data_IF_092236976707
#
_entry.id   IF_092236976707
#
_cell.length_a   1.000
_cell.length_b   1.000
_cell.length_c   1.000
_cell.angle_alpha   90.00
_cell.angle_beta   90.00
_cell.angle_gamma   90.00
#
_symmetry.space_group_name_H-M   'P 1'
#
loop_
_entity.id
_entity.type
_entity.pdbx_description
1 polymer ?
#
# COMPACT_ATOMS: atom_id res chain seq x y z
N UNK A 1 -1.62 42.51 45.78
CA UNK A 1 -2.18 43.44 45.73
C UNK A 1 -2.16 44.03 44.14
N UNK A 2 -3.69 43.86 43.83
CA UNK A 2 -4.43 44.76 42.55
C UNK A 2 -4.65 43.92 41.73
N UNK A 3 -5.58 43.12 41.25
CA UNK A 3 -7.45 43.34 41.19
C UNK A 3 -7.82 44.64 40.15
N UNK A 4 -8.70 43.81 39.70
CA UNK A 4 -9.94 44.61 38.69
C UNK A 4 -9.31 44.66 37.25
N UNK A 5 -10.72 44.71 36.67
CA UNK A 5 -11.84 44.59 36.31
C UNK A 5 -12.41 43.83 35.27
N UNK A 6 -13.60 43.13 34.89
CA UNK A 6 -14.35 42.81 34.08
C UNK A 6 -15.06 43.65 32.84
N UNK A 7 -15.44 43.38 31.61
CA UNK A 7 -16.47 43.82 31.46
C UNK A 7 -16.94 42.87 30.15
N UNK A 8 -17.91 42.12 30.38
CA UNK A 8 -19.11 41.73 29.84
C UNK A 8 -19.76 42.57 28.70
N UNK A 9 -20.02 42.28 27.56
CA UNK A 9 -21.44 42.75 26.82
C UNK A 9 -21.87 41.48 26.01
N UNK A 10 -23.11 40.95 25.77
CA UNK A 10 -24.29 40.62 25.63
C UNK A 10 -24.89 41.18 24.27
N UNK A 11 -24.98 40.55 23.36
CA UNK A 11 -25.85 41.50 22.35
C UNK A 11 -26.89 40.16 21.84
N UNK A 12 -27.92 40.38 22.48
CA UNK A 12 -28.78 39.84 21.92
C UNK A 12 -29.53 39.90 19.95
N UNK A 13 -29.46 39.32 19.06
CA UNK A 13 -30.24 39.74 18.00
C UNK A 13 -31.20 39.04 18.01
N UNK A 14 -32.47 39.49 17.69
CA UNK A 14 -34.08 39.06 17.78
C UNK A 14 -34.54 38.28 16.16
N UNK A 15 -35.16 37.29 16.54
CA UNK A 15 -35.70 36.20 15.79
C UNK A 15 -37.26 36.90 14.18
N UNK A 16 -37.12 37.03 13.67
CA UNK A 16 -38.22 37.88 12.77
C UNK A 16 -38.90 36.91 12.01
N UNK A 17 -39.81 36.35 12.39
CA UNK A 17 -40.74 35.44 11.35
C UNK A 17 -41.66 35.54 10.43
N UNK A 18 -41.87 35.71 9.18
CA UNK A 18 -42.90 36.51 8.22
C UNK A 18 -43.67 35.12 7.45
N UNK A 19 -44.71 34.79 8.05
CA UNK A 19 -45.62 33.67 7.38
C UNK A 19 -46.67 34.97 6.39
N UNK A 20 -46.25 34.11 5.19
CA UNK A 20 -47.38 35.18 4.56
C UNK A 20 -48.18 33.86 3.17
N UNK A 21 -49.60 34.08 3.85
CA UNK A 21 -50.43 32.58 3.47
C UNK A 21 -51.44 33.59 2.38
N UNK A 22 -51.51 32.41 1.74
CA UNK A 22 -52.79 32.06 0.58
C UNK A 22 -53.27 33.65 -0.47
N UNK A 23 -53.42 32.45 -1.80
CA UNK A 23 -54.14 33.54 -2.66
C UNK A 23 -53.97 32.20 -4.16
N UNK A 24 -55.46 31.75 -4.17
CA UNK A 24 -56.23 30.50 -4.86
C UNK A 24 -56.30 31.23 -6.51
N UNK A 25 -56.72 30.13 -7.60
CA UNK A 25 -57.49 30.04 -8.15
C UNK A 25 -56.80 30.06 -9.71
N UNK A 26 -56.53 29.16 -10.11
CA UNK A 26 -57.32 28.56 -11.76
C UNK A 26 -56.43 29.15 -12.71
N UNK A 27 -55.74 27.63 -13.96
CA UNK A 27 -56.73 27.60 -14.77
C UNK A 27 -55.39 25.95 -15.55
N UNK A 28 -55.68 25.52 -16.39
CA UNK A 28 -55.29 24.18 -16.35
C UNK A 28 -54.35 25.06 -18.28
N UNK A 29 -53.47 24.16 -17.77
CA UNK A 29 -52.67 23.91 -18.92
C UNK A 29 -51.84 22.65 -19.41
N UNK A 30 -51.92 21.78 -19.90
CA UNK A 30 -50.89 20.40 -20.40
C UNK A 30 -49.89 20.77 -20.19
N UNK A 31 -48.41 20.71 -19.61
CA UNK A 31 -47.21 20.60 -19.73
C UNK A 31 -46.35 19.64 -19.04
N UNK A 32 -46.00 18.39 -19.58
CA UNK A 32 -45.30 17.62 -19.07
C UNK A 32 -44.00 18.02 -18.40
N UNK A 33 -44.06 18.11 -17.04
CA UNK A 33 -43.21 18.12 -16.46
C UNK A 33 -42.16 16.39 -16.21
N UNK A 34 -41.37 16.36 -16.81
CA UNK A 34 -40.69 15.29 -16.64
C UNK A 34 -39.54 16.08 -15.39
N UNK A 35 -40.26 15.40 -13.57
CA UNK A 35 -39.30 15.79 -13.13
C UNK A 35 -38.21 14.76 -13.32
N UNK A 36 -37.29 15.35 -13.78
CA UNK A 36 -35.79 14.67 -13.76
C UNK A 36 -35.51 15.05 -12.61
N UNK A 37 -34.92 13.65 -11.73
CA UNK A 37 -34.38 13.35 -10.44
C UNK A 37 -33.38 13.45 -10.73
N UNK A 38 -32.10 14.25 -10.88
CA UNK A 38 -30.58 14.54 -10.78
C UNK A 38 -30.33 13.21 -9.86
N UNK A 39 -30.17 11.76 -10.51
CA UNK A 39 -29.47 11.15 -9.38
C UNK A 39 -27.70 11.76 -9.74
N UNK A 40 -27.72 12.29 -8.31
CA UNK A 40 -26.44 12.79 -8.13
C UNK A 40 -25.81 11.85 -7.81
N UNK A 41 -25.41 10.40 -8.80
CA UNK A 41 -24.37 9.43 -8.87
C UNK A 41 -23.02 10.07 -8.44
N UNK A 42 -22.94 9.81 -7.13
CA UNK A 42 -21.38 10.54 -6.76
C UNK A 42 -20.59 10.02 -8.36
N UNK A 43 -19.90 10.74 -8.97
CA UNK A 43 -18.65 11.08 -9.90
C UNK A 43 -17.93 9.70 -9.78
N UNK A 44 -18.14 8.35 -10.42
CA UNK A 44 -17.06 7.81 -9.87
C UNK A 44 -15.69 8.51 -10.27
N UNK A 45 -14.65 7.96 -9.52
CA UNK A 45 -13.47 8.79 -9.55
C UNK A 45 -12.92 7.93 -11.30
N UNK A 46 -11.79 8.85 -11.82
CA UNK A 46 -11.55 8.30 -12.87
C UNK A 46 -10.49 7.26 -12.92
N UNK A 47 -9.63 7.72 -11.52
CA UNK A 47 -8.30 6.67 -11.28
C UNK A 47 -8.62 6.12 -10.01
N UNK A 48 -7.99 5.33 -9.58
CA UNK A 48 -8.43 4.92 -8.18
C UNK A 48 -6.78 4.05 -7.54
N UNK A 49 -6.10 4.34 -7.00
CA UNK A 49 -5.13 3.47 -6.63
C UNK A 49 -6.04 2.62 -5.26
N UNK A 50 -5.07 1.18 -5.36
CA UNK A 50 -5.71 0.62 -4.12
C UNK A 50 -4.21 0.98 -3.04
N UNK A 51 -3.61 1.33 -2.59
CA UNK A 51 -2.90 1.58 -1.75
C UNK A 51 -2.35 3.54 -1.62
N UNK A 52 -2.00 4.17 -0.82
CA UNK A 52 -0.91 5.15 -0.99
C UNK A 52 -0.12 5.60 -1.76
N UNK A 53 1.20 4.53 -1.97
CA UNK A 53 2.02 3.95 -2.73
C UNK A 53 1.82 4.18 -3.98
N UNK A 54 1.02 3.29 -4.32
CA UNK A 54 0.18 3.66 -5.80
C UNK A 54 -0.55 4.75 -6.46
N UNK A 55 -0.85 5.59 -5.39
CA UNK A 55 -1.90 6.66 -5.48
C UNK A 55 -0.71 8.31 -5.99
N UNK A 56 -0.06 8.03 -4.67
CA UNK A 56 1.36 9.15 -5.17
C UNK A 56 1.57 9.00 -6.36
N UNK A 57 2.51 7.48 -6.98
CA UNK A 57 2.72 7.33 -8.05
C UNK A 57 2.06 8.13 -9.46
N UNK A 58 0.41 7.70 -9.52
CA UNK A 58 -0.71 7.90 -10.53
C UNK A 58 -0.85 9.22 -10.07
N UNK A 59 -0.68 10.28 -9.25
CA UNK A 59 -1.14 11.71 -8.71
C UNK A 59 0.04 12.45 -9.42
N UNK A 60 1.50 11.77 -9.34
CA UNK A 60 2.57 12.67 -9.58
C UNK A 60 2.33 12.92 -11.29
N UNK A 61 2.11 11.18 -11.90
CA UNK A 61 1.85 11.35 -13.69
C UNK A 61 0.96 11.97 -14.01
N UNK A 62 -0.08 12.31 -13.22
CA UNK A 62 -1.15 12.65 -14.16
C UNK A 62 -1.71 13.61 -13.45
N UNK A 63 -0.80 14.43 -12.29
CA UNK A 63 -0.88 15.98 -12.11
C UNK A 63 -1.87 16.34 -11.07
N UNK A 64 -3.48 15.15 -11.07
CA UNK A 64 -4.33 15.27 -10.16
C UNK A 64 -4.36 14.59 -9.13
N UNK A 65 -5.12 14.99 -8.20
CA UNK A 65 -5.09 13.62 -6.68
C UNK A 65 -5.72 12.43 -6.98
N UNK A 66 -5.26 11.26 -6.83
CA UNK A 66 -5.72 9.92 -7.13
C UNK A 66 -6.00 9.56 -5.92
N UNK A 67 -7.30 9.16 -5.45
CA UNK A 67 -7.28 8.50 -3.97
C UNK A 67 -6.81 6.85 -3.94
N UNK A 68 -6.77 6.81 -2.49
CA UNK A 68 -6.12 5.46 -2.40
C UNK A 68 -7.06 4.72 -1.82
N UNK A 69 -7.06 3.41 -1.43
CA UNK A 69 -8.40 2.91 -1.38
C UNK A 69 -7.78 2.56 0.22
N UNK A 70 -6.62 2.18 0.47
CA UNK A 70 -5.94 1.42 1.60
C UNK A 70 -5.44 2.79 1.70
N UNK A 71 -5.42 4.02 2.46
CA UNK A 71 -5.25 5.18 2.61
C UNK A 71 -4.66 5.62 4.00
N UNK A 72 -4.58 4.70 5.19
CA UNK A 72 -4.38 4.90 6.38
C UNK A 72 -3.29 3.81 6.79
N UNK A 73 -2.46 4.81 7.03
CA UNK A 73 -0.77 4.23 7.45
C UNK A 73 -0.57 3.24 8.72
N UNK A 74 -1.65 2.93 9.50
CA UNK A 74 -1.50 2.32 10.21
C UNK A 74 -2.24 1.06 10.25
N UNK A 75 -2.85 1.02 8.75
CA UNK A 75 -3.41 -0.58 8.03
C UNK A 75 -2.03 -1.26 7.50
N UNK A 76 -1.67 -2.46 7.77
CA UNK A 76 -1.17 -3.31 7.14
C UNK A 76 -1.90 -3.93 5.78
N UNK A 77 -1.54 -3.64 4.82
CA UNK A 77 -2.45 -4.40 3.65
C UNK A 77 -2.06 -5.37 3.30
N UNK A 78 -1.46 -5.87 3.89
CA UNK A 78 -1.57 -7.90 3.65
C UNK A 78 -2.65 -8.41 4.17
N UNK A 79 -3.11 -7.27 5.19
CA UNK A 79 -4.05 -8.23 6.43
C UNK A 79 -5.31 -7.00 5.94
N UNK A 80 -5.24 -6.35 4.94
CA UNK A 80 -6.51 -5.55 4.61
C UNK A 80 -8.13 -6.62 4.18
N UNK A 81 -8.52 -6.50 4.64
CA UNK A 81 -9.93 -7.06 4.15
C UNK A 81 -11.13 -5.59 3.72
N UNK A 82 -11.21 -6.17 2.33
CA UNK A 82 -12.38 -4.79 1.67
C UNK A 82 -13.32 -4.85 2.29
N UNK A 83 -13.97 -3.80 2.24
CA UNK A 83 -15.36 -3.60 2.32
C UNK A 83 -15.80 -3.83 1.26
N UNK A 84 -17.37 -3.74 1.34
CA UNK A 84 -18.51 -4.14 0.25
C UNK A 84 -18.42 -2.73 -0.80
N UNK A 85 -18.03 -1.09 0.12
CA UNK A 85 -17.89 0.16 -0.43
C UNK A 85 -16.35 0.12 -1.09
N UNK A 86 -15.75 -0.41 -0.67
CA UNK A 86 -14.12 -0.50 -0.98
C UNK A 86 -14.17 -1.07 -3.19
N UNK A 87 -14.69 -2.56 -2.72
CA UNK A 87 -14.91 -3.44 -3.75
C UNK A 87 -15.98 -2.47 -4.83
N UNK A 88 -16.95 -2.00 -4.55
CA UNK A 88 -18.11 -1.00 -5.23
C UNK A 88 -16.97 0.07 -5.92
N UNK A 89 -16.38 0.61 -5.08
CA UNK A 89 -15.31 1.89 -5.55
C UNK A 89 -14.45 1.56 -6.48
N UNK A 90 -13.83 0.34 -6.43
CA UNK A 90 -12.81 -0.10 -7.52
C UNK A 90 -13.51 -0.82 -8.93
N UNK A 91 -14.94 -0.76 -8.44
CA UNK A 91 -15.68 -1.71 -9.39
C UNK A 91 -16.39 -0.51 -10.50
N UNK A 92 -16.29 0.73 -9.71
CA UNK A 92 -16.71 1.91 -10.54
C UNK A 92 -15.41 2.48 -11.29
N UNK A 93 -14.45 2.73 -11.24
CA UNK A 93 -13.56 3.11 -11.17
C UNK A 93 -12.72 3.12 -12.72
N UNK A 94 -12.47 4.16 -13.60
CA UNK A 94 -12.35 3.22 -15.15
C UNK A 94 -10.93 3.24 -15.44
N UNK A 95 -9.71 3.96 -13.88
CA UNK A 95 -8.47 2.54 -14.46
C UNK A 95 -8.64 2.52 -12.57
N UNK A 96 -7.64 1.27 -12.48
CA UNK A 96 -7.05 1.00 -10.87
C UNK A 96 -5.89 0.88 -11.22
N UNK A 97 -4.85 1.39 -9.73
CA UNK A 97 -3.55 1.18 -10.14
C UNK A 97 -3.31 0.50 -8.68
N UNK A 98 -2.39 -0.86 -9.35
CA UNK A 98 -2.68 -1.54 -7.78
C UNK A 98 -0.63 -2.16 -8.16
N UNK A 99 -0.66 -2.86 -6.92
CA UNK A 99 0.85 -4.00 -6.64
C UNK A 99 1.29 -4.52 -8.03
N UNK A 100 -0.25 -5.29 -7.88
CA UNK A 100 -0.50 -6.92 -8.28
C UNK A 100 -0.01 -7.90 -7.68
N UNK A 101 0.54 -9.09 -8.10
CA UNK A 101 0.86 -10.47 -7.68
C UNK A 101 -0.45 -10.90 -6.48
N UNK A 102 -0.23 -11.25 -4.93
CA UNK A 102 -1.04 -11.63 -4.13
C UNK A 102 -1.08 -10.37 -3.24
N UNK A 103 -0.51 -9.94 -3.24
CA UNK A 103 -0.17 -8.24 -2.24
C UNK A 103 -2.01 -7.84 -2.22
N UNK A 104 -2.39 -7.28 -3.00
CA UNK A 104 -3.52 -6.42 -3.34
C UNK A 104 -4.77 -6.76 -3.74
N UNK A 105 -4.52 -8.69 -4.08
CA UNK A 105 -5.50 -9.10 -5.41
C UNK A 105 -7.21 -8.92 -4.91
N UNK A 106 -7.44 -9.01 -3.32
CA UNK A 106 -8.63 -8.90 -3.22
C UNK A 106 -9.29 -7.40 -3.56
N UNK A 107 -8.41 -6.24 -3.68
CA UNK A 107 -8.97 -5.27 -4.08
C UNK A 107 -9.32 -5.42 -5.81
N UNK A 108 -8.24 -5.47 -6.53
CA UNK A 108 -8.45 -5.05 -7.87
C UNK A 108 -8.73 -6.14 -8.75
N UNK A 109 -9.20 -7.27 -7.97
CA UNK A 109 -9.79 -8.31 -8.64
C UNK A 109 -11.55 -7.99 -8.68
N UNK A 110 -11.70 -6.80 -8.14
CA UNK A 110 -12.95 -6.32 -8.30
C UNK A 110 -12.86 -5.38 -9.42
N UNK A 111 -11.79 -4.81 -9.89
CA UNK A 111 -11.90 -3.76 -11.39
C UNK A 111 -12.77 -4.91 -12.21
N UNK A 112 -13.60 -3.12 -13.34
CA UNK A 112 -14.38 -3.78 -14.07
C UNK A 112 -13.79 -2.72 -15.32
N UNK A 113 -12.29 -1.72 -14.97
CA UNK A 113 -11.99 -0.35 -15.89
C UNK A 113 -10.58 -1.20 -16.45
N UNK A 114 -9.82 -0.58 -16.88
CA UNK A 114 -8.90 -0.69 -17.00
C UNK A 114 -7.76 -0.88 -16.17
N UNK A 115 -7.03 -2.06 -15.79
CA UNK A 115 -6.13 -2.45 -14.71
C UNK A 115 -4.58 -1.85 -15.00
N UNK A 116 -3.89 -1.61 -13.87
CA UNK A 116 -2.61 -1.61 -14.01
C UNK A 116 -1.60 -1.45 -12.95
N UNK A 117 -1.04 -2.72 -13.27
CA UNK A 117 -0.09 -3.30 -11.62
C UNK A 117 1.09 -3.27 -11.98
N UNK A 118 2.03 -3.27 -11.06
CA UNK A 118 3.55 -2.83 -11.21
C UNK A 118 4.10 -5.13 -11.22
N UNK A 119 3.60 -5.63 -10.81
CA UNK A 119 3.76 -7.15 -11.03
C UNK A 119 2.48 -7.86 -11.26
N UNK A 120 2.54 -9.10 -12.34
CA UNK A 120 1.54 -10.00 -13.07
C UNK A 120 0.37 -10.38 -12.05
N UNK A 121 -0.82 -9.78 -12.34
CA UNK A 121 -1.92 -10.08 -11.61
C UNK A 121 -1.97 -11.65 -11.44
N UNK A 122 -2.42 -11.91 -10.21
CA UNK A 122 -3.25 -13.31 -9.93
C UNK A 122 -4.71 -13.48 -10.29
N UNK A 123 -4.17 -14.37 -11.26
CA UNK A 123 -5.85 -14.95 -11.27
C UNK A 123 -6.88 -15.20 -10.33
N UNK A 124 -8.10 -14.83 -9.93
CA UNK A 124 -8.87 -15.16 -8.63
C UNK A 124 -9.24 -16.99 -9.10
N UNK A 125 -9.02 -17.35 -8.36
CA UNK A 125 -9.42 -19.15 -8.50
C UNK A 125 -10.74 -19.13 -7.96
N UNK A 126 -11.63 -19.13 -8.69
CA UNK A 126 -13.19 -19.28 -8.53
C UNK A 126 -12.89 -20.95 -7.82
N UNK A 127 -13.29 -21.15 -6.31
CA UNK A 127 -13.37 -22.21 -5.95
C UNK A 127 -14.96 -22.96 -5.65
N UNK A 128 -15.46 -23.14 -6.97
CA UNK A 128 -17.06 -23.59 -7.54
C UNK A 128 -16.37 -24.65 -7.26
N UNK A 129 -16.18 -25.51 -5.96
CA UNK A 129 -16.23 -27.00 -5.54
C UNK A 129 -17.62 -27.41 -5.87
N UNK A 130 -18.05 -27.46 -7.15
CA UNK A 130 -19.45 -28.60 -7.45
C UNK A 130 -18.95 -29.77 -6.93
N UNK A 131 -19.05 -30.24 -5.11
CA UNK A 131 -18.96 -31.99 -4.99
C UNK A 131 -20.42 -32.93 -6.02
N UNK A 132 -19.85 -33.38 -7.18
CA UNK A 132 -20.46 -34.17 -7.40
C UNK A 132 -19.82 -35.75 -6.67
N UNK A 133 -20.34 -36.23 -5.60
CA UNK A 133 -20.20 -37.85 -5.36
C UNK A 133 -20.22 -38.88 -6.48
N UNK A 134 -19.11 -38.87 -7.24
CA UNK A 134 -18.65 -40.05 -8.34
C UNK A 134 -18.18 -40.85 -7.36
N UNK A 135 -18.62 -42.50 -6.80
CA UNK A 135 -17.36 -43.37 -6.75
C UNK A 135 -17.23 -44.11 -7.54
N UNK A 136 -15.71 -43.71 -8.34
CA UNK A 136 -15.03 -45.38 -9.03
C UNK A 136 -13.76 -44.48 -8.85
N UNK A 137 -13.10 -45.89 -8.14
CA UNK A 137 -11.54 -45.44 -7.92
C UNK A 137 -10.74 -45.47 -9.40
N UNK A 138 -9.87 -44.72 -9.62
CA UNK A 138 -8.57 -45.23 -10.29
C UNK A 138 -7.17 -44.42 -9.72
N UNK A 139 -6.51 -45.45 -9.23
CA UNK A 139 -5.30 -45.28 -9.21
C UNK A 139 -4.52 -44.24 -10.33
N UNK A 140 -3.89 -42.66 -10.41
CA UNK A 140 -3.44 -41.92 -11.14
C UNK A 140 -2.18 -41.67 -10.49
N UNK A 141 -1.08 -41.68 -10.27
CA UNK A 141 -0.04 -41.37 -9.83
C UNK A 141 -0.38 -39.48 -10.53
N UNK A 142 -0.34 -38.79 -9.97
CA UNK A 142 -0.50 -37.54 -10.08
C UNK A 142 1.07 -37.44 -10.17
N UNK A 143 1.64 -37.05 -11.16
CA UNK A 143 3.03 -36.34 -11.69
C UNK A 143 2.35 -34.96 -10.99
N UNK A 144 2.86 -34.33 -10.00
CA UNK A 144 2.33 -33.01 -9.12
C UNK A 144 3.83 -32.71 -10.40
N UNK A 145 2.36 -31.30 -11.25
CA UNK A 145 3.05 -30.22 -11.68
C UNK A 145 3.12 -29.16 -10.70
N UNK A 146 4.50 -29.24 -9.78
CA UNK A 146 5.10 -27.95 -9.24
C UNK A 146 4.90 -26.95 -10.16
N UNK A 147 3.82 -26.23 -10.63
CA UNK A 147 4.12 -24.81 -11.14
C UNK A 147 4.77 -24.48 -9.56
N UNK A 148 6.18 -24.35 -9.69
CA UNK A 148 7.29 -23.10 -8.94
C UNK A 148 6.81 -21.83 -9.62
N UNK A 149 5.56 -21.12 -8.89
CA UNK A 149 5.10 -19.57 -8.78
C UNK A 149 6.93 -19.31 -8.38
N UNK A 150 7.71 -18.94 -8.90
CA UNK A 150 9.12 -18.50 -8.22
C UNK A 150 8.38 -17.25 -7.29
N UNK A 151 9.35 -17.10 -6.27
CA UNK A 151 9.20 -16.59 -5.22
C UNK A 151 9.08 -15.13 -5.33
N UNK A 152 8.06 -14.27 -6.41
CA UNK A 152 8.30 -12.82 -6.15
C UNK A 152 7.94 -12.25 -5.03
N UNK A 153 8.54 -11.55 -5.02
CA UNK A 153 8.76 -10.52 -3.74
C UNK A 153 7.69 -9.45 -4.25
N UNK A 154 6.25 -9.41 -3.64
CA UNK A 154 5.80 -8.40 -3.55
C UNK A 154 6.23 -7.24 -3.12
N UNK A 155 6.64 -7.00 -2.68
CA UNK A 155 7.32 -5.73 -1.82
C UNK A 155 8.14 -4.57 -3.25
N UNK A 156 7.08 -4.63 -4.26
CA UNK A 156 8.21 -4.18 -5.55
C UNK A 156 8.32 -2.86 -5.80
N UNK A 157 7.77 -1.68 -4.71
CA UNK A 157 7.21 -0.51 -4.90
C UNK A 157 8.23 0.59 -4.02
N UNK A 158 9.41 -0.71 -4.07
CA UNK A 158 10.81 0.12 -4.05
C UNK A 158 11.73 0.00 -5.20
N UNK A 159 11.08 -0.32 -6.22
CA UNK A 159 11.84 -0.75 -7.10
C UNK A 159 11.59 0.36 -8.26
N UNK A 160 12.90 1.27 -8.64
CA UNK A 160 12.87 2.22 -9.61
C UNK A 160 12.13 2.47 -10.86
N UNK A 161 13.05 1.08 -11.19
CA UNK A 161 12.49 0.48 -12.61
C UNK A 161 10.67 0.17 -12.66
N UNK A 162 10.16 -0.42 -11.01
CA UNK A 162 8.51 -0.99 -11.44
C UNK A 162 8.47 0.36 -11.63
N UNK A 163 8.55 1.14 -10.87
CA UNK A 163 8.01 2.85 -10.61
C UNK A 163 7.49 3.48 -11.62
N UNK A 164 8.78 3.24 -12.57
CA UNK A 164 9.38 4.05 -14.00
C UNK A 164 7.41 2.73 -15.08
N UNK A 165 7.48 1.67 -15.10
CA UNK A 165 7.00 0.72 -15.68
C UNK A 165 5.47 1.30 -15.59
N UNK A 166 4.73 1.13 -14.04
CA UNK A 166 3.52 1.87 -13.88
C UNK A 166 3.35 3.02 -14.45
N UNK A 167 4.28 4.11 -14.17
CA UNK A 167 4.18 5.62 -14.78
C UNK A 167 3.93 5.83 -16.82
N UNK A 168 4.76 4.60 -17.24
CA UNK A 168 4.73 4.43 -18.74
C UNK A 168 3.29 3.93 -19.01
N UNK A 169 2.72 3.15 -18.16
CA UNK A 169 1.16 2.67 -18.37
C UNK A 169 0.19 3.40 -17.97
N UNK A 170 -0.11 4.76 -17.01
CA UNK A 170 -0.96 5.44 -16.75
C UNK A 170 -0.66 6.50 -17.63
N UNK A 171 0.34 6.96 -18.26
CA UNK A 171 1.25 7.85 -19.34
C UNK A 171 0.58 9.29 -18.89
N UNK A 172 1.23 10.29 -18.71
CA UNK A 172 1.31 11.56 -18.69
C UNK A 172 2.41 12.00 -18.64
N UNK A 173 2.38 13.06 -17.49
CA UNK A 173 4.00 13.81 -17.32
C UNK A 173 4.50 12.79 -16.55
N UNK A 174 6.66 12.57 -17.37
CA UNK A 174 7.47 12.53 -17.07
C UNK A 174 7.59 12.02 -15.24
N UNK A 175 8.13 10.75 -14.63
CA UNK A 175 8.31 10.64 -13.55
C UNK A 175 9.57 10.45 -13.06
N UNK A 176 10.78 10.68 -13.77
CA UNK A 176 12.30 10.71 -13.89
C UNK A 176 12.14 11.94 -13.09
N UNK A 177 11.69 13.23 -13.31
CA UNK A 177 12.16 14.33 -12.73
C UNK A 177 11.87 14.19 -10.47
N UNK A 178 10.96 12.85 -10.26
CA UNK A 178 10.52 12.62 -8.96
C UNK A 178 11.58 11.70 -8.38
N UNK A 179 11.99 10.45 -9.70
CA UNK A 179 12.96 9.50 -9.27
C UNK A 179 14.64 9.95 -9.33
N UNK A 180 15.19 10.81 -9.80
CA UNK A 180 16.35 11.21 -9.59
C UNK A 180 17.16 12.16 -8.63
N UNK A 181 16.59 11.94 -7.87
CA UNK A 181 17.10 12.05 -6.37
C UNK A 181 17.31 10.55 -5.30
N UNK A 182 16.14 10.06 -5.79
CA UNK A 182 16.17 8.24 -5.60
C UNK A 182 17.14 8.00 -6.12
N UNK A 183 17.36 7.57 -7.75
CA UNK A 183 18.47 6.95 -8.43
C UNK A 183 19.85 7.74 -7.94
N UNK A 184 19.91 8.96 -7.40
CA UNK A 184 21.26 9.26 -6.91
C UNK A 184 21.74 8.83 -5.44
N UNK A 185 20.58 8.73 -4.88
CA UNK A 185 21.38 8.23 -3.43
C UNK A 185 21.19 6.64 -3.15
N UNK A 186 20.20 6.18 -4.01
CA UNK A 186 20.32 4.74 -4.29
C UNK A 186 22.06 3.95 -4.57
N UNK A 187 22.21 5.06 -6.05
CA UNK A 187 23.77 4.50 -6.20
C UNK A 187 24.69 4.93 -5.10
N UNK A 188 24.46 6.01 -4.47
CA UNK A 188 25.65 6.78 -3.20
C UNK A 188 25.49 5.87 -2.00
N UNK A 189 24.46 4.81 -2.05
CA UNK A 189 24.47 4.01 -0.71
C UNK A 189 26.35 3.35 -0.57
N UNK A 190 26.66 3.19 0.32
CA UNK A 190 27.93 2.61 0.54
C UNK A 190 27.52 1.08 0.57
N UNK A 191 28.60 0.49 0.68
CA UNK A 191 28.72 -1.33 0.57
C UNK A 191 28.61 -1.58 2.25
N UNK A 192 27.20 -2.48 2.42
CA UNK A 192 27.05 -2.66 4.27
C UNK A 192 26.32 -3.77 3.85
N UNK A 193 26.49 -4.59 5.01
CA UNK A 193 26.02 -5.64 4.92
C UNK A 193 24.65 -6.03 5.98
N UNK A 194 23.25 -6.21 5.60
CA UNK A 194 22.22 -6.02 5.80
C UNK A 194 21.48 -7.34 6.04
N UNK A 195 21.33 -7.45 7.68
CA UNK A 195 19.38 -8.58 7.50
C UNK A 195 18.69 -7.85 7.58
N UNK A 196 17.50 -8.48 6.96
CA UNK A 196 16.27 -7.85 6.94
C UNK A 196 15.17 -8.61 7.91
N UNK A 197 14.27 -8.40 8.83
CA UNK A 197 13.11 -8.88 9.52
C UNK A 197 12.44 -9.24 8.42
N UNK A 198 11.95 -9.12 7.47
CA UNK A 198 11.11 -9.34 6.15
C UNK A 198 11.66 -8.70 4.96
N UNK A 199 11.59 -9.20 3.44
CA UNK A 199 12.08 -9.01 2.77
C UNK A 199 11.51 -7.61 1.57
N UNK A 200 11.58 -6.48 3.05
CA UNK A 200 10.44 -5.57 2.27
C UNK A 200 11.50 -4.24 1.54
N UNK A 201 12.85 -4.41 1.36
CA UNK A 201 14.26 -3.63 1.15
C UNK A 201 14.76 -4.15 0.07
N UNK A 202 14.06 -5.71 -0.95
CA UNK A 202 14.98 -6.36 -1.89
C UNK A 202 15.03 -5.59 -2.81
N UNK A 203 14.13 -4.32 -3.44
CA UNK A 203 14.61 -3.91 -4.72
C UNK A 203 15.78 -2.47 -4.37
N UNK A 204 15.66 -2.13 -3.16
CA UNK A 204 16.89 -1.46 -2.49
C UNK A 204 17.94 -1.75 -2.66
N UNK A 205 18.03 -2.96 -2.11
CA UNK A 205 19.40 -3.72 -1.94
C UNK A 205 19.80 -4.09 -3.49
N UNK A 206 19.06 -4.66 -4.20
CA UNK A 206 19.32 -4.97 -5.76
C UNK A 206 20.12 -3.53 -6.61
N UNK A 207 19.38 -2.82 -6.45
CA UNK A 207 19.22 -1.19 -6.86
C UNK A 207 20.69 0.12 -6.10
N UNK A 208 21.17 -0.63 -5.13
CA UNK A 208 22.40 -0.36 -4.72
C UNK A 208 23.73 -1.16 -4.31
N UNK A 209 24.62 -0.60 -3.42
CA UNK A 209 25.95 -1.64 -3.10
C UNK A 209 25.11 -2.51 -1.91
N UNK A 210 23.97 -2.31 -1.06
CA UNK A 210 24.02 -3.27 -0.05
C UNK A 210 23.62 -4.63 0.03
N UNK A 211 24.11 -5.31 0.22
CA UNK A 211 23.93 -6.97 0.63
C UNK A 211 23.77 -7.28 1.54
N UNK A 212 22.43 -8.26 1.18
CA UNK A 212 21.54 -8.76 1.63
C UNK A 212 22.22 -10.34 2.78
N UNK A 213 22.69 -10.64 3.66
CA UNK A 213 23.21 -11.49 4.64
C UNK A 213 21.82 -12.28 5.51
N UNK A 214 20.89 -12.22 5.05
CA UNK A 214 19.73 -12.65 5.47
C UNK A 214 19.85 -13.99 5.29
N UNK A 215 20.17 -15.04 6.30
CA UNK A 215 20.06 -16.50 6.28
C UNK A 215 18.68 -16.76 5.33
N UNK A 216 19.41 -17.71 4.09
CA UNK A 216 18.53 -18.34 3.04
C UNK A 216 16.98 -18.79 4.29
N UNK A 217 16.85 -19.53 4.47
CA UNK A 217 15.96 -20.28 5.68
C UNK A 217 15.01 -19.64 5.83
N UNK A 218 15.44 -18.58 6.87
CA UNK A 218 14.73 -17.19 7.31
C UNK A 218 13.79 -16.59 6.62
N UNK A 219 14.67 -15.89 5.37
CA UNK A 219 14.59 -15.02 4.17
C UNK A 219 13.11 -15.81 3.68
N UNK A 220 12.93 -17.15 2.91
CA UNK A 220 12.33 -18.16 2.51
C UNK A 220 11.21 -18.27 3.23
N UNK A 221 11.41 -17.99 4.58
CA UNK A 221 10.05 -18.41 5.58
C UNK A 221 9.29 -17.19 5.87
N UNK A 222 9.66 -16.09 5.29
CA UNK A 222 9.55 -14.77 5.89
C UNK A 222 8.81 -14.07 4.56
N UNK A 223 9.17 -14.56 3.26
CA UNK A 223 8.95 -14.04 1.83
C UNK A 223 7.75 -14.96 1.80
N UNK A 224 7.08 -15.75 2.24
CA UNK A 224 6.15 -16.62 2.11
C UNK A 224 5.16 -16.54 2.87
N UNK A 225 5.17 -15.54 3.70
CA UNK A 225 4.30 -15.43 5.03
C UNK A 225 4.35 -16.79 5.58
N UNK A 226 5.05 -17.00 5.84
CA UNK A 226 5.30 -18.17 6.66
C UNK A 226 6.07 -18.13 8.04
N UNK A 227 5.89 -18.80 8.91
CA UNK A 227 6.60 -18.69 10.43
C UNK A 227 7.77 -19.68 10.02
N UNK A 228 8.98 -18.88 10.40
CA UNK A 228 10.23 -18.99 10.56
C UNK A 228 10.53 -20.18 11.46
N UNK A 229 11.21 -21.39 11.05
CA UNK A 229 11.61 -22.54 11.68
C UNK A 229 12.38 -22.06 12.88
N UNK A 230 12.74 -22.76 14.24
CA UNK A 230 13.16 -22.34 15.67
C UNK A 230 14.92 -22.35 14.90
N UNK A 231 15.61 -23.35 14.04
CA UNK A 231 16.67 -22.85 13.36
C UNK A 231 16.88 -21.79 12.50
N UNK A 232 15.53 -21.76 11.66
CA UNK A 232 16.23 -20.32 10.91
C UNK A 232 16.42 -19.05 11.41
N UNK A 233 15.24 -18.73 12.67
CA UNK A 233 15.43 -18.10 13.80
C UNK A 233 16.56 -17.84 14.42
N UNK A 234 17.26 -18.85 14.77
CA UNK A 234 18.83 -18.77 15.55
C UNK A 234 19.43 -18.67 14.91
N UNK A 235 19.42 -19.09 13.33
CA UNK A 235 20.66 -18.35 12.16
C UNK A 235 20.66 -17.17 12.16
N UNK A 236 19.51 -16.51 11.94
CA UNK A 236 18.94 -14.68 11.70
C UNK A 236 19.97 -14.50 13.60
N UNK A 237 19.60 -15.00 14.41
CA UNK A 237 19.94 -13.89 15.14
C UNK A 237 21.31 -13.98 15.92
N UNK A 238 22.26 -15.57 14.88
CA UNK A 238 23.17 -15.34 14.75
C UNK A 238 23.88 -14.12 13.35
N UNK A 239 23.68 -14.15 12.36
CA UNK A 239 24.23 -13.20 11.60
C UNK A 239 23.95 -11.74 11.70
N UNK A 240 23.20 -11.34 12.56
CA UNK A 240 22.88 -10.29 13.07
C UNK A 240 24.45 -9.45 13.83
N UNK A 241 25.11 -10.38 14.50
CA UNK A 241 26.11 -9.85 14.92
C UNK A 241 26.99 -9.23 14.47
N UNK A 242 26.92 -9.80 12.99
CA UNK A 242 28.13 -9.79 12.02
C UNK A 242 27.50 -8.58 10.55
N UNK A 243 26.62 -8.35 10.61
CA UNK A 243 25.74 -7.12 9.76
C UNK A 243 26.04 -5.56 10.60
N UNK A 244 26.52 -5.29 9.71
CA UNK A 244 26.27 -3.30 9.69
C UNK A 244 25.01 -3.04 10.18
N UNK A 245 23.59 -3.82 9.38
CA UNK A 245 22.56 -2.65 9.57
C UNK A 245 21.58 -4.02 9.88
N UNK A 246 20.30 -3.58 10.68
CA UNK A 246 19.34 -4.27 10.46
C UNK A 246 17.87 -3.69 10.20
N UNK A 247 17.70 -4.20 8.80
CA UNK A 247 15.81 -3.74 8.14
C UNK A 247 14.78 -3.99 8.72
N UNK A 248 14.13 -3.15 9.03
CA UNK A 248 13.05 -4.10 10.12
C UNK A 248 11.63 -3.24 9.34
N UNK A 249 10.68 -4.11 9.06
CA UNK A 249 9.37 -3.60 9.17
C UNK A 249 8.70 -3.63 10.10
N UNK A 250 8.72 -2.37 10.10
CA UNK A 250 7.87 -1.66 11.39
C UNK A 250 6.37 -1.83 11.58
N UNK A 251 6.00 -2.35 10.49
CA UNK A 251 4.12 -2.06 10.07
C UNK A 251 4.00 -3.38 10.45
N UNK A 252 4.68 -4.53 10.29
CA UNK A 252 4.12 -5.39 10.38
C UNK A 252 4.99 -6.67 11.68
N UNK A 253 4.75 -5.65 13.12
CA UNK A 253 5.78 -6.36 14.30
C UNK A 253 5.72 -7.82 14.22
N UNK A 254 5.98 -8.59 14.80
CA UNK A 254 5.64 -10.00 15.50
C UNK A 254 6.70 -10.57 16.28
N UNK A 255 6.44 -11.28 17.21
CA UNK A 255 7.60 -11.98 18.42
C UNK A 255 8.94 -12.11 17.92
N UNK A 256 9.50 -12.73 16.67
CA UNK A 256 10.40 -12.99 15.82
C UNK A 256 11.10 -11.66 15.43
N UNK A 257 10.31 -10.84 14.98
CA UNK A 257 10.69 -9.65 14.56
C UNK A 257 11.59 -8.92 15.37
N UNK A 258 10.34 -8.81 16.59
CA UNK A 258 10.76 -7.94 18.05
C UNK A 258 12.10 -8.44 18.36
N UNK A 259 12.47 -9.28 18.38
CA UNK A 259 13.57 -10.63 19.31
C UNK A 259 14.63 -10.07 18.11
N UNK A 260 14.76 -10.08 16.77
CA UNK A 260 15.74 -9.75 15.94
C UNK A 260 16.05 -8.05 16.22
N UNK A 261 14.98 -7.63 16.33
CA UNK A 261 15.12 -5.46 17.13
C UNK A 261 16.43 -5.71 18.23
N UNK A 262 15.33 -6.60 19.11
CA UNK A 262 16.41 -6.68 20.62
C UNK A 262 17.36 -7.41 20.58
N UNK A 263 17.81 -8.54 19.36
CA UNK A 263 19.66 -8.68 19.52
C UNK A 263 20.53 -7.85 18.84
N UNK A 264 19.62 -6.98 17.25
CA UNK A 264 20.79 -6.04 17.05
C UNK A 264 21.16 -4.94 17.58
N UNK A 265 19.65 -4.36 18.73
CA UNK A 265 20.26 -3.15 19.38
C UNK A 265 21.50 -3.67 20.67
N UNK A 266 21.43 -4.81 21.11
CA UNK A 266 22.13 -5.86 22.28
C UNK A 266 23.48 -5.75 21.70
N UNK A 267 23.79 -6.33 19.92
CA UNK A 267 25.06 -6.32 19.40
C UNK A 267 25.41 -5.09 19.29
N UNK A 268 24.84 -3.46 19.35
CA UNK A 268 25.36 -2.06 18.87
C UNK A 268 24.90 -2.29 17.21
N UNK A 269 23.85 -3.00 16.67
CA UNK A 269 23.55 -2.93 14.81
C UNK A 269 22.25 -1.89 15.21
N UNK A 270 23.13 -0.72 14.08
CA UNK A 270 21.60 -0.22 14.03
C UNK A 270 20.84 -0.53 13.12
N UNK A 271 19.18 -0.15 13.40
CA UNK A 271 17.95 -0.60 13.23
C UNK A 271 17.64 0.41 12.12
N UNK A 272 16.82 0.19 10.93
CA UNK A 272 16.18 1.07 10.10
C UNK A 272 14.71 0.36 10.12
N UNK A 273 13.99 1.12 10.69
CA UNK A 273 12.82 0.67 10.21
C UNK A 273 12.22 1.32 8.92
N UNK A 274 11.45 0.40 8.07
CA UNK A 274 10.76 0.77 6.68
C UNK A 274 9.42 -0.08 6.89
N UNK A 275 8.50 0.61 6.22
CA UNK A 275 7.12 0.83 6.45
C UNK A 275 6.46 0.56 5.08
N UNK A 276 5.62 -0.48 5.04
CA UNK A 276 5.03 -0.60 3.71
C UNK A 276 4.19 0.48 3.05
N UNK A 277 3.23 1.45 3.91
CA UNK A 277 2.61 2.41 3.50
C UNK A 277 3.39 4.00 3.88
N UNK A 278 4.01 5.16 3.48
CA UNK A 278 4.15 6.36 3.63
C UNK A 278 3.67 7.07 5.30
N UNK A 279 4.41 7.04 6.15
CA UNK A 279 3.64 7.48 7.61
C UNK A 279 4.29 8.87 7.70
N UNK A 280 3.55 9.45 8.51
CA UNK A 280 3.11 10.61 9.00
C UNK A 280 2.82 11.68 7.89
N UNK A 281 1.75 11.09 6.82
CA UNK A 281 0.78 12.09 6.23
C UNK A 281 2.24 12.60 5.05
N UNK A 282 2.94 11.79 4.71
CA UNK A 282 4.51 12.06 4.16
C UNK A 282 3.75 11.51 2.51
N UNK A 283 4.47 12.38 1.13
CA UNK A 283 3.84 11.13 -0.20
C UNK A 283 5.36 10.31 0.04
N UNK A 284 5.05 9.27 -0.79
CA UNK A 284 5.82 7.97 -0.95
C UNK A 284 7.44 8.48 -1.59
N UNK A 285 7.69 8.88 -2.20
CA UNK A 285 8.83 9.74 -2.84
C UNK A 285 9.40 10.73 -2.05
N UNK A 286 8.62 11.48 -1.25
CA UNK A 286 9.55 11.70 0.30
C UNK A 286 10.13 10.82 1.05
N UNK A 287 8.90 10.21 1.31
CA UNK A 287 8.92 8.57 2.64
C UNK A 287 10.42 7.91 1.92
N UNK A 288 10.72 7.47 0.47
CA UNK A 288 11.32 6.66 -0.17
C UNK A 288 12.65 7.29 0.01
N UNK A 289 12.73 8.81 -0.07
CA UNK A 289 14.26 8.70 0.17
C UNK A 289 14.51 9.39 1.40
N UNK A 290 13.81 9.81 2.41
CA UNK A 290 14.43 9.10 4.04
C UNK A 290 14.27 7.87 4.25
N UNK A 291 13.89 6.68 3.60
CA UNK A 291 14.87 5.73 3.74
C UNK A 291 16.01 5.59 3.22
N UNK A 292 15.87 5.81 2.25
CA UNK A 292 17.70 6.02 1.68
C UNK A 292 18.42 6.94 2.88
N UNK A 293 18.25 8.15 2.91
CA UNK A 293 18.80 9.18 4.33
C UNK A 293 19.10 8.40 5.68
N UNK A 294 18.17 7.29 6.28
CA UNK A 294 18.25 6.82 6.58
C UNK A 294 19.38 5.11 6.70
N UNK A 295 19.02 4.77 5.48
CA UNK A 295 19.96 3.80 5.66
C UNK A 295 21.28 4.40 5.16
N UNK A 296 22.00 4.94 4.77
CA UNK A 296 23.36 5.55 4.63
C UNK A 296 23.45 6.39 5.21
N UNK A 297 23.19 6.82 6.70
CA UNK A 297 23.36 7.08 7.76
C UNK A 297 23.63 6.28 8.64
N UNK A 298 23.01 5.12 8.32
CA UNK A 298 23.29 3.94 8.99
C UNK A 298 24.62 2.90 9.10
N UNK A 299 24.98 3.07 7.56
CA UNK A 299 25.63 2.48 6.88
C UNK A 299 27.22 3.12 7.05
N UNK A 300 27.22 4.42 7.49
CA UNK A 300 28.57 5.72 7.97
C UNK A 300 29.29 5.11 8.97
#
# INVERSE_FOLDING_TARGET
>A
MSALMKRLAATAFALTLTLTACGTQGSESSGDATTGASDEGADAAAMVATTQVWADVASAVTGDEVPAIIDNPSTDPHDYEPTAADLAEIAQAKTVVANGGAYDAALYNAAKGNLITALEPTEAHDHDHEHEHGEEGHDHAHEGHDHAHGEENEHIWYSTEAIRDVAEQIGGNPIDDKLAGIDESLTALPEAHVIQTHPIADAIVEESALVDDTPESYRHATLNHSEPSAAAVAEALEAIKDADILINNSQSPNAVSERLVAAAKEAGVPVVDITETPQDGKNFFDYFQEVLDQLNAAAA
#
